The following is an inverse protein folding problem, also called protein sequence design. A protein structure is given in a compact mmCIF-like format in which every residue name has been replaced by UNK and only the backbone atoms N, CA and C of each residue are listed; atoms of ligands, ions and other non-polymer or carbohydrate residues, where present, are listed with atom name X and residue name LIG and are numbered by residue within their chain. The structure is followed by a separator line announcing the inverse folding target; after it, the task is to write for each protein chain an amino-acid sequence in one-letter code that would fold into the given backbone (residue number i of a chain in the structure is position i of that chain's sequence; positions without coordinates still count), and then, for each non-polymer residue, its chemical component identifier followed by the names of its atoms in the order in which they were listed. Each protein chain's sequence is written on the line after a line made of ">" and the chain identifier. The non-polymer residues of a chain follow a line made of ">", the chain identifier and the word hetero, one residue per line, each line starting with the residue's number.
data_IF_896971958247
#
_entry.id   IF_896971958247
#
_cell.length_a   1.000
_cell.length_b   1.000
_cell.length_c   1.000
_cell.angle_alpha   90.00
_cell.angle_beta   90.00
_cell.angle_gamma   90.00
#
_symmetry.space_group_name_H-M   'P 1'
#
loop_
_entity.id
_entity.type
_entity.pdbx_description
1 polymer ?
#
# COMPACT_ATOMS: atom_id res chain seq x y z
N UNK A 1 -11.20 5.88 -6.59
CA UNK A 1 -11.06 5.70 -7.71
C UNK A 1 -11.29 6.35 -8.85
N UNK A 2 -12.43 7.14 -8.80
CA UNK A 2 -12.89 8.38 -9.60
C UNK A 2 -11.73 9.39 -10.20
N UNK A 3 -10.61 9.84 -9.19
CA UNK A 3 -9.46 10.69 -8.99
C UNK A 3 -8.52 10.22 -9.83
N UNK A 4 -8.61 8.53 -10.32
CA UNK A 4 -7.60 7.63 -11.30
C UNK A 4 -8.25 7.97 -12.44
N UNK A 5 -9.09 7.61 -12.48
CA UNK A 5 -10.17 7.55 -13.77
C UNK A 5 -10.19 8.70 -14.79
N UNK A 6 -10.22 10.42 -13.52
CA UNK A 6 -10.35 11.41 -14.68
C UNK A 6 -9.10 11.97 -15.12
N UNK A 7 -8.23 11.04 -14.39
CA UNK A 7 -6.16 11.06 -14.69
C UNK A 7 -6.16 10.44 -16.30
N UNK A 8 -7.46 9.69 -16.80
CA UNK A 8 -6.91 8.61 -18.05
C UNK A 8 -6.06 7.10 -17.35
N UNK A 9 -6.14 7.34 -16.32
CA UNK A 9 -6.25 5.19 -16.13
C UNK A 9 -7.16 4.46 -15.84
N UNK A 10 -7.11 3.12 -16.63
CA UNK A 10 -8.02 2.40 -16.56
C UNK A 10 -9.13 1.80 -15.49
N UNK A 11 -10.34 1.55 -15.73
CA UNK A 11 -10.51 1.39 -14.18
C UNK A 11 -10.30 0.21 -13.92
N UNK A 12 -10.09 -1.12 -14.44
CA UNK A 12 -9.44 -2.35 -13.92
C UNK A 12 -8.61 -2.05 -13.16
N UNK A 13 -7.93 -1.71 -13.72
CA UNK A 13 -6.04 -1.32 -12.92
C UNK A 13 -6.41 -0.02 -11.57
N UNK A 14 -7.43 0.76 -11.18
CA UNK A 14 -7.41 1.75 -10.31
C UNK A 14 -8.29 0.60 -8.94
N UNK A 15 -8.93 -0.25 -9.66
CA UNK A 15 -9.78 -1.18 -9.12
C UNK A 15 -8.82 -2.09 -8.23
N UNK A 16 -7.85 -2.57 -8.84
CA UNK A 16 -6.99 -3.86 -8.73
C UNK A 16 -5.87 -3.02 -8.08
N UNK A 17 -5.06 -1.89 -8.25
CA UNK A 17 -3.98 -1.26 -7.26
C UNK A 17 -4.81 -0.68 -5.74
N UNK A 18 -5.87 -0.27 -5.86
CA UNK A 18 -6.83 0.05 -4.59
C UNK A 18 -6.92 -0.93 -3.98
N UNK A 19 -7.35 -1.82 -4.48
CA UNK A 19 -7.87 -3.30 -3.74
C UNK A 19 -6.84 -4.16 -3.29
N UNK A 20 -5.46 -4.02 -3.96
CA UNK A 20 -4.72 -4.72 -3.47
C UNK A 20 -3.65 -3.80 -2.07
N UNK A 21 -3.42 -2.83 -2.56
CA UNK A 21 -3.08 -1.93 -1.17
C UNK A 21 -3.97 -2.28 0.34
N UNK A 22 -5.63 -2.61 0.02
CA UNK A 22 -6.02 -2.22 1.36
C UNK A 22 -5.70 -3.58 1.98
N UNK A 23 -5.11 -4.84 1.59
CA UNK A 23 -4.91 -6.19 2.31
C UNK A 23 -3.39 -5.48 2.78
N UNK A 24 -2.44 -5.18 2.84
CA UNK A 24 -1.68 -4.25 3.56
C UNK A 24 -1.78 -3.70 5.24
N UNK A 25 -3.54 -3.22 5.27
CA UNK A 25 -3.73 -2.30 6.36
C UNK A 25 -3.60 -3.53 7.36
N UNK A 26 -3.82 -4.65 8.00
CA UNK A 26 -3.50 -5.51 8.66
C UNK A 26 -2.10 -5.90 8.85
N UNK A 27 -1.19 -5.69 8.40
CA UNK A 27 -0.04 -5.96 8.33
C UNK A 27 1.11 -4.56 9.11
N UNK A 28 -0.01 -3.41 8.95
CA UNK A 28 1.09 -1.99 9.80
C UNK A 28 0.49 -1.85 10.84
N UNK A 29 1.66 -1.88 11.87
CA UNK A 29 1.48 -1.44 13.06
C UNK A 29 0.93 0.23 13.33
N UNK A 30 -0.26 0.29 13.96
CA UNK A 30 -0.97 0.39 14.80
C UNK A 30 -1.89 -0.76 14.25
N UNK A 31 -2.10 -2.34 14.09
CA UNK A 31 -3.02 -3.04 13.46
C UNK A 31 -3.60 -3.64 14.51
N UNK A 32 -5.58 -3.48 14.56
CA UNK A 32 -5.90 -4.10 15.75
C UNK A 32 -6.18 -5.85 15.68
N UNK A 33 -6.47 -6.28 14.17
CA UNK A 33 -5.98 -8.12 14.09
C UNK A 33 -4.48 -8.47 14.54
N UNK A 34 -3.32 -7.49 14.66
CA UNK A 34 -1.92 -7.95 15.21
C UNK A 34 -2.01 -7.90 17.00
N UNK A 35 -2.73 -7.18 17.17
CA UNK A 35 -2.73 -6.65 18.70
C UNK A 35 -3.65 -8.09 19.36
N UNK A 36 -5.21 -8.57 18.16
CA UNK A 36 -6.11 -9.51 18.76
C UNK A 36 -4.74 -10.85 18.61
N UNK A 37 -4.35 -11.01 17.25
CA UNK A 37 -3.74 -12.14 17.44
C UNK A 37 -2.35 -12.26 18.46
N UNK A 38 -1.91 -11.10 19.18
CA UNK A 38 -0.37 -11.15 20.25
C UNK A 38 -1.52 -11.27 21.65
N UNK A 39 -2.46 -10.98 21.80
CA UNK A 39 -3.29 -11.22 22.97
C UNK A 39 -3.29 -12.87 23.11
N UNK A 40 -4.11 -13.51 21.96
CA UNK A 40 -4.33 -15.26 21.86
C UNK A 40 -3.21 -15.78 22.43
N UNK A 41 -2.13 -15.35 21.65
CA UNK A 41 -0.72 -16.15 21.41
C UNK A 41 0.53 -15.73 22.46
N UNK A 42 -0.36 -15.14 23.70
CA UNK A 42 0.44 -14.77 24.78
C UNK A 42 1.87 -14.38 24.83
N UNK A 43 1.93 -13.90 23.18
CA UNK A 43 3.43 -13.21 22.83
C UNK A 43 3.22 -11.95 23.20
N UNK A 44 4.14 -10.94 23.30
CA UNK A 44 4.58 -9.32 23.87
C UNK A 44 3.90 -8.72 22.42
N UNK A 45 2.77 -8.04 22.30
CA UNK A 45 2.49 -7.37 21.59
C UNK A 45 3.10 -6.05 21.01
N UNK A 46 4.20 -5.42 21.75
CA UNK A 46 4.88 -4.63 21.19
C UNK A 46 6.23 -5.85 20.23
N UNK A 47 6.45 -6.62 20.60
CA UNK A 47 7.65 -7.56 19.79
C UNK A 47 6.78 -7.83 18.83
N UNK A 48 5.81 -8.69 18.37
CA UNK A 48 5.08 -8.25 17.56
C UNK A 48 4.55 -7.25 16.48
N UNK A 49 4.43 -6.01 17.52
CA UNK A 49 3.95 -4.57 16.27
C UNK A 49 5.77 -4.06 15.85
N UNK A 50 6.29 -4.61 16.44
CA UNK A 50 8.29 -4.24 15.76
C UNK A 50 8.75 -5.15 14.99
N UNK A 51 8.13 -6.27 14.83
CA UNK A 51 8.36 -7.83 13.86
C UNK A 51 7.54 -7.18 12.76
N UNK A 52 6.30 -6.95 13.19
CA UNK A 52 5.84 -6.26 11.77
C UNK A 52 6.11 -4.91 10.93
N UNK A 53 7.03 -4.63 11.15
CA UNK A 53 7.75 -3.23 10.39
C UNK A 53 8.23 -4.03 9.11
N UNK A 54 8.89 -4.95 9.40
CA UNK A 54 9.62 -5.76 8.59
C UNK A 54 8.76 -6.17 7.08
N UNK A 55 8.17 -7.15 7.52
CA UNK A 55 7.07 -7.59 6.91
C UNK A 55 6.30 -6.31 5.93
N UNK A 56 5.81 -5.43 6.40
CA UNK A 56 5.22 -4.39 6.52
C UNK A 56 5.81 -3.46 5.41
N UNK A 57 6.97 -3.46 5.17
CA UNK A 57 7.59 -2.64 4.20
C UNK A 57 7.87 -3.55 2.95
N UNK A 58 8.53 -4.51 3.54
CA UNK A 58 9.12 -5.17 2.52
C UNK A 58 7.39 -5.34 1.18
N UNK A 59 6.07 -5.84 1.85
CA UNK A 59 5.26 -6.10 0.66
C UNK A 59 4.83 -4.54 0.24
N UNK A 60 5.37 -3.90 0.64
CA UNK A 60 5.00 -2.34 0.43
C UNK A 60 5.97 -1.51 -0.65
N UNK A 61 7.21 -2.02 -0.47
CA UNK A 61 8.10 -2.14 -1.83
C UNK A 61 7.61 -3.08 -2.75
N UNK A 62 7.65 -3.82 -2.86
CA UNK A 62 6.98 -5.05 -3.66
C UNK A 62 5.59 -4.67 -4.02
N UNK A 63 4.52 -4.57 -3.27
CA UNK A 63 3.48 -3.63 -4.64
C UNK A 63 3.72 -2.53 -4.90
N UNK A 64 5.06 -1.55 -4.17
CA UNK A 64 5.29 -0.45 -4.98
C UNK A 64 6.10 -0.26 -6.78
N UNK A 65 6.87 -1.64 -6.60
CA UNK A 65 7.46 -1.94 -7.48
C UNK A 65 6.59 -2.83 -8.67
N UNK A 66 5.74 -3.63 -8.00
CA UNK A 66 4.61 -3.84 -9.03
C UNK A 66 4.09 -2.92 -10.31
N UNK A 67 3.15 -1.64 -9.40
CA UNK A 67 2.55 -0.79 -9.97
C UNK A 67 3.81 -0.18 -10.76
N UNK A 68 4.59 0.00 -10.56
CA UNK A 68 6.09 0.70 -11.14
C UNK A 68 5.90 -0.26 -12.90
N UNK A 69 5.98 -1.29 -12.55
CA UNK A 69 6.73 -2.10 -13.64
C UNK A 69 5.30 -2.07 -14.59
N UNK A 70 3.87 -2.58 -13.93
CA UNK A 70 2.09 -2.13 -14.51
C UNK A 70 2.35 -1.10 -15.14
N UNK A 71 2.26 -0.19 -14.89
CA UNK A 71 2.45 1.46 -15.24
C UNK A 71 3.43 1.67 -16.10
N UNK A 72 4.79 0.77 -16.44
CA UNK A 72 6.01 1.10 -17.41
C UNK A 72 5.23 0.20 -18.78
N UNK A 73 4.74 -0.78 -18.56
CA UNK A 73 4.24 -2.22 -19.28
C UNK A 73 2.82 -1.54 -20.37
N UNK A 74 1.98 -1.27 -19.43
CA UNK A 74 0.79 -0.54 -19.76
C UNK A 74 0.64 0.95 -20.56
N UNK A 75 1.93 1.67 -20.35
CA UNK A 75 2.19 3.09 -20.82
C UNK A 75 0.96 3.97 -20.24
N UNK A 76 0.93 3.68 -18.59
CA UNK A 76 -0.11 4.54 -17.89
C UNK A 76 0.29 6.00 -18.05
N UNK A 77 -0.95 7.15 -17.71
CA UNK A 77 -0.47 8.35 -17.77
C UNK A 77 0.41 8.95 -16.59
N UNK A 78 1.24 9.45 -17.32
CA UNK A 78 2.37 10.10 -15.85
C UNK A 78 2.28 11.42 -15.70
N UNK A 79 2.57 12.29 -14.32
CA UNK A 79 2.50 13.03 -14.32
C UNK A 79 3.77 13.79 -14.83
N UNK A 80 3.16 14.71 -15.63
CA UNK A 80 3.91 15.31 -16.36
C UNK A 80 5.45 16.16 -15.44
N UNK A 81 5.04 16.41 -14.23
CA UNK A 81 6.14 17.05 -13.01
C UNK A 81 6.15 15.71 -11.48
N UNK A 82 7.13 15.46 -11.32
CA UNK A 82 7.15 15.20 -9.73
C UNK A 82 6.14 16.30 -8.51
N UNK A 83 4.79 16.03 -7.95
CA UNK A 83 4.64 17.04 -7.38
C UNK A 83 5.41 17.69 -6.37
N UNK A 84 4.87 18.81 -5.98
CA UNK A 84 6.20 19.64 -5.24
C UNK A 84 5.46 19.87 -3.60
N UNK A 85 6.13 19.90 -2.95
CA UNK A 85 6.17 19.37 -1.62
C UNK A 85 4.52 20.16 -1.03
N UNK A 86 4.24 21.37 -1.40
CA UNK A 86 3.15 21.98 -1.51
C UNK A 86 1.85 21.38 -1.38
N UNK A 87 2.28 20.48 -2.74
CA UNK A 87 0.77 19.60 -3.28
C UNK A 87 0.19 18.66 -2.75
N UNK A 88 1.36 18.18 -1.90
CA UNK A 88 0.87 16.38 -0.87
C UNK A 88 0.73 16.86 0.24
N UNK A 89 0.66 17.90 0.96
CA UNK A 89 -0.30 18.34 1.89
C UNK A 89 -1.75 18.56 2.27
#
# INVERSE_FOLDING_TARGET
>A
IDAMKKRGFDASFAGAVTGASATLGPIFPPSIPLIVYGSVTSVSIVQLLVAGIVPAILCTALLMLTVLVVATIHKHPRADRWPTLWEVG
#
